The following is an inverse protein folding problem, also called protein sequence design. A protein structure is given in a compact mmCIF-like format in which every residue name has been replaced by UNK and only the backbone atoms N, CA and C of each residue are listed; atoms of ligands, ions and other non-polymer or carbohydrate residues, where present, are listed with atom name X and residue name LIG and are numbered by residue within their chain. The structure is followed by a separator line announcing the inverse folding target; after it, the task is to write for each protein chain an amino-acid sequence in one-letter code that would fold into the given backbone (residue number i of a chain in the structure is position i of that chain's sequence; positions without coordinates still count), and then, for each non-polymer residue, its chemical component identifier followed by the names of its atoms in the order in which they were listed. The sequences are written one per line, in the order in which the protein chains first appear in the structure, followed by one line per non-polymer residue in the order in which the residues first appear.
data_IF_838721923697
#
_entry.id   IF_838721923697
#
_cell.length_a   1.000
_cell.length_b   1.000
_cell.length_c   1.000
_cell.angle_alpha   90.00
_cell.angle_beta   90.00
_cell.angle_gamma   90.00
#
_symmetry.space_group_name_H-M   'P 1'
#
loop_
_entity.id
_entity.type
_entity.pdbx_description
1 polymer ?
#
# COMPACT_ATOMS: atom_id res chain seq x y z
N UNK A 1 -16.04 -9.40 -8.41
CA UNK A 1 -15.59 -9.79 -7.99
C UNK A 1 -13.97 -8.69 -7.66
N UNK A 2 -13.23 -8.72 -8.56
CA UNK A 2 -12.09 -7.84 -8.94
C UNK A 2 -12.68 -6.69 -9.11
N UNK A 3 -13.75 -5.95 -9.12
CA UNK A 3 -14.14 -4.84 -8.55
C UNK A 3 -14.07 -4.01 -7.47
N UNK A 4 -14.66 -5.16 -6.63
CA UNK A 4 -15.15 -5.53 -5.29
C UNK A 4 -14.16 -5.03 -4.55
N UNK A 5 -12.67 -6.02 -5.17
CA UNK A 5 -11.80 -6.03 -4.22
C UNK A 5 -11.25 -4.94 -4.31
N UNK A 6 -11.11 -3.72 -5.87
CA UNK A 6 -10.62 -2.35 -5.87
C UNK A 6 -11.35 -1.43 -4.71
N UNK A 7 -12.88 -1.62 -5.02
CA UNK A 7 -13.56 -0.67 -4.40
C UNK A 7 -13.10 -1.02 -2.87
N UNK A 8 -12.90 -1.70 -2.07
CA UNK A 8 -12.76 -2.27 -0.56
C UNK A 8 -11.74 -1.49 -0.53
N UNK A 9 -10.35 -2.34 -1.18
CA UNK A 9 -8.73 -1.05 -1.49
C UNK A 9 -9.09 0.61 -1.05
N UNK A 10 -9.85 0.77 -2.39
CA UNK A 10 -9.83 1.97 -2.02
C UNK A 10 -10.58 2.99 -0.62
N UNK A 11 -11.46 2.39 -0.22
CA UNK A 11 -12.37 2.35 0.73
C UNK A 11 -11.47 2.24 2.08
N UNK A 12 -10.45 1.11 2.04
CA UNK A 12 -9.21 0.74 3.08
C UNK A 12 -8.41 2.28 3.07
N UNK A 13 -7.92 2.65 1.81
CA UNK A 13 -7.27 3.75 1.54
C UNK A 13 -7.63 4.77 2.18
N UNK A 14 -8.11 5.47 1.68
CA UNK A 14 -9.03 6.57 2.37
C UNK A 14 -9.58 6.15 3.92
N UNK A 15 -9.54 5.54 4.54
CA UNK A 15 -9.51 5.16 6.00
C UNK A 15 -7.91 5.48 6.54
N UNK A 16 -7.36 4.73 5.88
CA UNK A 16 -5.80 4.82 6.18
C UNK A 16 -5.18 6.50 6.17
N UNK A 17 -6.14 7.31 5.01
CA UNK A 17 -5.69 8.95 5.04
C UNK A 17 -6.42 9.44 6.41
N UNK A 18 -7.79 8.85 6.31
CA UNK A 18 -8.30 9.53 7.58
C UNK A 18 -7.97 9.32 9.10
N UNK A 19 -7.49 8.24 9.02
CA UNK A 19 -6.94 7.82 10.66
C UNK A 19 -5.68 8.90 10.96
N UNK A 20 -4.50 8.71 9.68
CA UNK A 20 -3.54 9.35 10.21
C UNK A 20 -3.16 10.57 9.64
N UNK A 21 -4.54 11.59 9.34
CA UNK A 21 -4.57 12.58 9.45
C UNK A 21 -5.34 13.28 10.73
N UNK A 22 -5.89 12.28 11.64
CA UNK A 22 -6.25 12.73 12.75
C UNK A 22 -5.35 12.69 14.15
N UNK A 23 -4.64 11.60 13.51
CA UNK A 23 -2.98 11.50 14.67
C UNK A 23 -2.38 12.11 15.36
N UNK A 24 -2.58 13.02 16.47
CA UNK A 24 -1.91 14.12 16.85
C UNK A 24 -0.21 14.04 17.44
N UNK A 25 -0.02 12.61 18.08
CA UNK A 25 0.44 12.33 19.15
C UNK A 25 1.51 10.67 18.37
N UNK A 26 2.37 10.73 18.64
CA UNK A 26 3.28 9.98 18.19
C UNK A 26 2.48 7.88 18.56
N UNK A 27 2.40 8.30 20.08
CA UNK A 27 1.61 7.00 20.44
C UNK A 27 0.57 6.45 19.77
N UNK A 28 -0.57 7.30 19.91
CA UNK A 28 -1.44 7.09 19.25
C UNK A 28 -1.74 6.71 17.69
N UNK A 29 -0.38 7.17 16.56
CA UNK A 29 -0.14 7.35 15.62
C UNK A 29 0.19 5.47 15.45
N UNK A 30 0.83 5.27 16.06
CA UNK A 30 1.88 3.74 16.16
C UNK A 30 0.47 2.58 16.39
N UNK A 31 -0.13 2.81 17.66
CA UNK A 31 -1.22 1.93 17.71
C UNK A 31 -1.94 1.82 16.07
N UNK A 32 -2.67 3.20 16.03
CA UNK A 32 -3.01 3.16 14.45
C UNK A 32 -2.91 2.02 13.22
N UNK A 33 -1.42 2.74 13.33
CA UNK A 33 -0.52 2.20 12.05
C UNK A 33 -0.46 0.68 11.82
N UNK A 34 -0.59 0.72 13.26
CA UNK A 34 -0.41 -1.36 13.54
C UNK A 34 -2.00 -1.97 13.18
N UNK A 35 -2.96 -1.01 13.51
CA UNK A 35 -4.32 -1.27 13.30
C UNK A 35 -4.35 -1.55 11.70
N UNK A 36 -4.11 -0.54 10.76
CA UNK A 36 -4.34 -0.33 9.57
C UNK A 36 -3.34 -1.18 8.76
N UNK A 37 -2.24 -1.40 9.11
CA UNK A 37 -1.33 -2.66 8.46
C UNK A 37 -2.29 -3.88 8.61
N UNK A 38 -2.72 -4.15 9.68
CA UNK A 38 -3.34 -5.59 10.16
C UNK A 38 -4.77 -5.35 9.05
N UNK A 39 -5.22 -4.67 9.04
CA UNK A 39 -6.74 -4.73 7.72
C UNK A 39 -5.93 -4.69 6.79
N UNK A 40 -4.75 -4.14 6.19
CA UNK A 40 -3.99 -4.18 4.75
C UNK A 40 -3.63 -5.61 4.29
N UNK A 41 -3.20 -6.30 5.53
CA UNK A 41 -2.66 -8.00 5.70
C UNK A 41 -3.96 -8.67 5.47
N UNK A 42 -5.42 -8.76 5.94
CA UNK A 42 -6.24 -9.14 6.18
C UNK A 42 -6.98 -9.39 4.98
N UNK A 43 -6.98 -7.78 4.38
CA UNK A 43 -7.25 -7.72 2.87
C UNK A 43 -6.81 -8.13 2.01
N UNK A 44 -5.53 -8.00 1.72
CA UNK A 44 -4.70 -8.86 1.03
C UNK A 44 -4.89 -10.76 1.00
N UNK A 45 -5.04 -11.33 2.10
CA UNK A 45 -5.04 -12.21 2.44
C UNK A 45 -6.16 -13.02 1.75
N UNK A 46 -7.47 -12.08 1.69
CA UNK A 46 -8.39 -12.80 1.16
C UNK A 46 -8.84 -12.34 -0.06
N UNK A 47 -7.55 -11.37 -1.00
CA UNK A 47 -7.94 -11.66 -2.38
C UNK A 47 -7.77 -13.27 -2.99
N UNK A 48 -8.27 -12.86 -4.30
CA UNK A 48 -8.37 -14.34 -4.74
C UNK A 48 -7.17 -14.49 -5.44
N UNK A 49 -6.90 -16.30 -5.77
CA UNK A 49 -5.61 -16.64 -6.70
C UNK A 49 -4.96 -15.86 -7.67
N UNK A 50 -5.96 -15.68 -8.38
CA UNK A 50 -6.65 -15.18 -9.54
C UNK A 50 -5.80 -13.66 -9.61
N UNK A 51 -5.86 -13.05 -8.63
CA UNK A 51 -5.67 -11.52 -8.53
C UNK A 51 -4.76 -11.38 -7.89
N UNK A 52 -3.75 -12.15 -7.52
CA UNK A 52 -2.70 -12.45 -6.93
C UNK A 52 -0.98 -11.90 -8.05
N UNK A 53 -0.50 -10.87 -7.23
CA UNK A 53 1.17 -10.50 -8.26
C UNK A 53 1.72 -11.55 -8.92
N UNK A 54 1.73 -12.84 -7.95
CA UNK A 54 2.25 -13.71 -8.40
C UNK A 54 1.88 -14.80 -9.61
N UNK A 55 0.90 -14.79 -10.02
CA UNK A 55 0.14 -15.05 -10.95
C UNK A 55 -0.12 -14.38 -12.47
N UNK A 56 0.50 -13.26 -12.30
CA UNK A 56 0.44 -12.59 -13.91
C UNK A 56 1.41 -12.73 -15.02
N UNK A 57 1.99 -13.41 -14.47
CA UNK A 57 3.35 -14.63 -15.54
C UNK A 57 2.54 -14.89 -16.76
N UNK A 58 1.54 -15.71 -16.57
CA UNK A 58 0.56 -16.03 -17.29
C UNK A 58 -0.10 -15.90 -18.31
N UNK A 59 -0.64 -16.13 -19.33
CA UNK A 59 -1.27 -15.59 -20.55
C UNK A 59 -2.96 -15.32 -20.06
N UNK A 60 -2.80 -14.57 -18.79
CA UNK A 60 -4.26 -14.30 -18.67
C UNK A 60 -4.91 -12.95 -19.45
N UNK A 61 -6.02 -12.57 -19.65
CA UNK A 61 -6.65 -11.62 -20.80
C UNK A 61 -6.33 -10.21 -20.22
N UNK A 62 -5.72 -9.36 -21.33
CA UNK A 62 -5.33 -8.31 -21.22
C UNK A 62 -6.56 -7.26 -20.30
N UNK A 63 -7.24 -7.38 -20.20
CA UNK A 63 -8.54 -6.01 -19.46
C UNK A 63 -8.15 -6.82 -17.63
N UNK A 64 -8.02 -8.46 -17.51
CA UNK A 64 -8.08 -8.30 -16.21
C UNK A 64 -7.07 -7.97 -15.71
N UNK A 65 -5.63 -8.14 -16.38
CA UNK A 65 -4.52 -7.50 -15.98
C UNK A 65 -4.01 -5.85 -15.15
N UNK A 66 -4.87 -5.32 -16.18
CA UNK A 66 -5.05 -4.18 -16.24
C UNK A 66 -5.16 -3.57 -14.72
N UNK A 67 -6.95 -4.39 -14.25
CA UNK A 67 -7.22 -4.18 -13.15
C UNK A 67 -6.91 -4.72 -11.78
N UNK A 68 -6.23 -5.58 -12.00
CA UNK A 68 -5.39 -6.28 -11.05
C UNK A 68 -4.02 -5.87 -10.54
N UNK A 69 -3.43 -5.23 -11.61
CA UNK A 69 -1.97 -3.83 -11.48
C UNK A 69 -3.14 -2.91 -10.26
N UNK A 70 -3.49 -1.86 -10.99
CA UNK A 70 -4.23 -0.82 -10.30
C UNK A 70 -4.61 -1.64 -9.04
N UNK A 71 -5.30 -2.50 -9.02
CA UNK A 71 -5.65 -2.67 -7.49
C UNK A 71 -4.21 -3.25 -6.74
N UNK A 72 -3.28 -3.70 -6.76
CA UNK A 72 -2.33 -3.40 -6.28
C UNK A 72 -1.75 -2.24 -6.21
N UNK A 73 -1.41 -1.67 -7.06
CA UNK A 73 -0.88 -0.15 -6.82
C UNK A 73 -1.67 0.55 -5.73
N UNK A 74 -3.19 0.65 -5.53
CA UNK A 74 -3.58 0.91 -4.64
C UNK A 74 -3.59 0.27 -3.25
N UNK A 75 -3.27 -0.95 -2.97
CA UNK A 75 -2.50 -1.58 -2.25
C UNK A 75 -1.39 -0.73 -1.12
N UNK A 76 -0.59 -0.72 -1.83
CA UNK A 76 0.93 -0.56 -2.15
C UNK A 76 0.87 0.73 -1.95
N UNK A 77 -0.20 1.62 -2.51
CA UNK A 77 -0.06 3.06 -2.14
C UNK A 77 -0.04 3.40 -1.02
N UNK A 78 -1.29 2.09 -0.32
CA UNK A 78 -1.91 2.44 1.16
C UNK A 78 -0.67 2.16 2.27
N UNK A 79 0.34 1.36 1.92
CA UNK A 79 1.12 1.17 2.59
C UNK A 79 2.45 1.97 2.66
N UNK A 80 2.46 2.99 1.16
CA UNK A 80 3.51 4.10 1.41
C UNK A 80 2.91 5.09 2.16
N UNK A 81 1.32 5.26 2.48
CA UNK A 81 0.99 6.51 2.75
C UNK A 81 1.34 6.31 4.41
N UNK A 82 1.09 4.95 5.25
CA UNK A 82 1.79 4.50 6.29
C UNK A 82 3.07 5.19 6.49
N UNK A 83 4.32 4.59 6.23
CA UNK A 83 5.38 5.08 5.94
C UNK A 83 5.63 6.38 6.00
N UNK A 84 5.23 7.22 4.80
CA UNK A 84 5.49 8.70 4.89
C UNK A 84 4.33 9.30 6.22
N UNK A 85 3.69 9.04 7.18
CA UNK A 85 3.25 9.70 8.16
C UNK A 85 4.33 8.97 9.07
N UNK A 86 4.75 8.05 9.32
CA UNK A 86 5.94 7.30 10.41
C UNK A 86 6.88 8.24 9.62
N UNK A 87 7.52 8.50 8.89
CA UNK A 87 9.04 9.51 8.85
C UNK A 87 8.29 11.06 8.99
N UNK A 88 7.29 11.37 9.23
CA UNK A 88 6.78 12.66 9.57
C UNK A 88 6.84 12.79 10.71
N UNK A 89 5.56 11.75 11.36
CA UNK A 89 5.91 11.80 13.01
C UNK A 89 7.61 11.62 13.31
N UNK A 90 8.16 11.29 12.95
CA UNK A 90 9.67 11.45 13.61
C UNK A 90 10.84 12.39 12.83
N UNK A 91 9.91 13.65 12.57
CA UNK A 91 10.73 14.85 12.84
C UNK A 91 11.30 15.87 13.88
N UNK A 92 11.17 15.67 14.82
CA UNK A 92 11.82 16.27 16.11
C UNK A 92 12.52 14.97 16.59
N UNK A 93 14.19 15.78 16.53
CA UNK A 93 14.45 14.42 17.32
C UNK A 93 14.56 14.10 18.79
N UNK A 94 14.05 14.69 19.24
CA UNK A 94 13.92 14.42 20.71
C UNK A 94 13.13 13.42 21.13
N UNK A 95 12.09 13.26 20.36
CA UNK A 95 10.45 11.78 20.55
C UNK A 95 11.15 10.83 20.20
N UNK A 96 12.16 10.72 19.22
CA UNK A 96 12.58 9.11 19.11
C UNK A 96 13.40 8.73 20.27
N UNK A 97 14.18 9.39 21.32
CA UNK A 97 14.48 9.48 22.26
C UNK A 97 13.56 8.41 23.23
N UNK A 98 12.10 8.46 23.29
CA UNK A 98 10.98 8.24 24.23
C UNK A 98 10.28 7.36 24.07
N UNK A 99 10.58 6.82 23.06
CA UNK A 99 10.01 5.58 22.16
C UNK A 99 10.69 4.20 23.13
N UNK A 100 9.76 3.64 23.24
CA UNK A 100 10.04 2.40 23.92
C UNK A 100 10.35 1.05 22.81
N UNK A 101 10.76 -0.14 23.35
CA UNK A 101 11.71 -1.03 22.19
C UNK A 101 10.42 -1.40 21.31
N UNK A 102 8.92 -1.82 21.77
CA UNK A 102 7.96 -2.05 21.07
C UNK A 102 7.47 -1.15 20.22
N UNK A 103 7.58 -0.12 20.61
CA UNK A 103 7.13 1.36 19.43
C UNK A 103 8.06 1.51 18.31
N UNK A 104 9.28 1.50 18.55
CA UNK A 104 10.82 1.10 18.30
C UNK A 104 10.57 0.22 16.80
N UNK A 105 10.55 -0.97 17.36
CA UNK A 105 10.35 -2.56 16.60
C UNK A 105 8.52 -2.16 15.79
N UNK A 106 7.57 -1.67 15.68
CA UNK A 106 6.36 -0.93 15.00
C UNK A 106 7.12 -0.32 14.02
N UNK A 107 7.33 0.80 14.58
CA UNK A 107 8.05 1.76 13.68
C UNK A 107 8.72 1.41 12.37
N UNK A 108 9.93 0.38 12.77
CA UNK A 108 11.06 -0.05 11.99
C UNK A 108 10.38 -1.24 10.78
N UNK A 109 9.14 -1.61 11.02
CA UNK A 109 8.70 -2.42 10.74
C UNK A 109 7.81 -1.94 9.41
N UNK A 110 7.16 -1.02 9.76
CA UNK A 110 6.39 0.28 8.72
C UNK A 110 7.58 0.73 8.06
N UNK A 111 8.35 1.24 8.44
CA UNK A 111 9.39 1.57 7.52
C UNK A 111 10.04 0.54 6.43
N UNK A 112 9.89 -0.47 6.70
CA UNK A 112 10.72 -1.49 6.29
C UNK A 112 10.12 -2.55 4.30
N UNK A 113 8.26 -2.14 5.20
CA UNK A 113 6.97 -2.52 4.47
C UNK A 113 6.80 -1.30 3.49
N UNK A 114 7.13 -0.44 3.67
CA UNK A 114 7.50 0.80 3.00
C UNK A 114 8.35 1.19 1.76
N UNK A 115 9.36 0.73 2.32
CA UNK A 115 10.46 0.66 1.60
C UNK A 115 10.10 -0.96 0.49
N UNK A 116 9.37 -1.77 0.69
CA UNK A 116 9.29 -3.00 0.24
C UNK A 116 8.11 -2.52 -0.95
N UNK A 117 7.13 -2.01 -0.41
CA UNK A 117 6.20 -1.35 -0.98
C UNK A 117 6.05 -0.38 -2.20
N UNK A 118 7.26 0.23 -1.91
CA UNK A 118 8.24 1.22 -2.85
C UNK A 118 8.93 0.57 -4.27
N UNK A 119 9.71 -0.22 -3.88
CA UNK A 119 10.42 -1.41 -4.56
C UNK A 119 9.23 -2.49 -5.46
N UNK A 120 8.19 -2.40 -5.11
CA UNK A 120 7.36 -3.69 -5.67
C UNK A 120 6.13 -2.44 -6.51
N UNK A 121 6.31 -1.60 -6.11
CA UNK A 121 5.43 -0.20 -6.74
C UNK A 121 5.98 -0.21 -8.33
N UNK A 122 7.31 0.08 -8.11
CA UNK A 122 7.98 0.35 -9.38
C UNK A 122 8.40 -0.64 -10.47
N UNK A 123 8.39 -2.03 -9.94
CA UNK A 123 8.13 -3.70 -10.71
C UNK A 123 7.14 -3.02 -11.01
N UNK A 124 5.83 -3.16 -10.49
CA UNK A 124 4.54 -2.75 -11.64
C UNK A 124 4.40 -2.02 -12.30
N UNK A 125 5.16 -0.92 -12.17
CA UNK A 125 4.73 0.07 -12.77
C UNK A 125 5.54 0.00 -14.65
N UNK A 126 7.04 -0.70 -14.12
CA UNK A 126 7.26 -1.20 -15.36
C UNK A 126 6.96 -2.39 -16.28
N UNK A 127 6.30 -3.22 -15.77
CA UNK A 127 5.72 -4.60 -16.05
C UNK A 127 4.60 -3.85 -17.25
N UNK A 128 3.74 -2.89 -16.67
CA UNK A 128 2.79 -1.56 -17.01
C UNK A 128 3.55 -1.08 -18.59
N UNK A 129 4.37 -0.49 -18.40
CA UNK A 129 5.23 0.17 -19.04
C UNK A 129 5.45 -0.94 -20.33
N UNK A 130 6.33 -2.12 -19.98
CA UNK A 130 6.63 -3.18 -20.93
C UNK A 130 5.44 -4.20 -21.70
N UNK A 131 4.23 -4.17 -21.17
CA UNK A 131 2.77 -4.13 -21.62
C UNK A 131 2.59 -3.76 -22.19
N UNK A 132 2.66 -2.30 -22.26
CA UNK A 132 1.95 -1.24 -23.10
C UNK A 132 2.90 -0.47 -24.28
N UNK A 133 3.68 -1.23 -24.89
CA UNK A 133 4.46 -0.85 -25.82
C UNK A 133 3.06 -1.17 -27.00
N UNK A 134 2.63 -1.47 -27.04
CA UNK A 134 1.13 -1.61 -27.85
C UNK A 134 0.44 0.30 -27.32
N UNK A 135 0.20 0.88 -27.95
CA UNK A 135 -0.47 2.95 -28.13
C UNK A 135 -0.79 3.09 -26.75
N UNK A 136 -0.14 4.09 -26.31
CA UNK A 136 -0.69 4.84 -24.71
C UNK A 136 -1.35 5.83 -24.58
N UNK A 137 -2.98 5.16 -25.05
CA UNK A 137 -4.12 6.26 -25.16
C UNK A 137 -4.88 5.58 -24.46
N UNK A 138 -4.98 4.72 -23.06
CA UNK A 138 -5.56 4.30 -22.10
C UNK A 138 -5.48 4.70 -20.84
N UNK A 139 -4.37 5.70 -20.23
CA UNK A 139 -3.70 5.62 -19.31
C UNK A 139 -4.31 7.01 -18.09
N UNK A 140 -4.67 8.09 -19.42
CA UNK A 140 -4.92 9.17 -19.05
C UNK A 140 -6.29 9.97 -19.06
N UNK A 141 -6.93 9.19 -18.75
CA UNK A 141 -8.67 9.14 -19.23
C UNK A 141 -9.63 8.88 -17.79
N UNK A 142 -8.97 8.55 -16.78
CA UNK A 142 -9.50 8.42 -15.37
C UNK A 142 -8.82 9.27 -14.39
#
# INVERSE_FOLDING_TARGET
MVRDAVAAIAGLKAEVMRTLCVCSDVAGLLVSIQGLQGQLQDWYGRLPHEARLVQLGSDSHLPLKTSVYSLHLLHLGAVMLIFRHCLAGLRPPGDRKTLSLQQKSLMNGALSDGLVAAQQSARVVDIIGQASKSPPHCWLTM
#
